data_IF_229377934799
#
_entry.id   IF_229377934799
#
_cell.length_a   1.000
_cell.length_b   1.000
_cell.length_c   1.000
_cell.angle_alpha   90.00
_cell.angle_beta   90.00
_cell.angle_gamma   90.00
#
_symmetry.space_group_name_H-M   'P 1'
#
loop_
_entity.id
_entity.type
_entity.pdbx_description
1 polymer ?
#
# COMPACT_ATOMS: atom_id res chain seq x y z
N UNK A 1 -26.00 -12.47 -14.43
CA UNK A 1 -25.70 -11.23 -13.46
C UNK A 1 -24.49 -10.24 -13.98
N UNK A 2 -24.64 -9.07 -13.97
CA UNK A 2 -23.61 -8.16 -14.11
C UNK A 2 -22.71 -8.45 -13.12
N UNK A 3 -21.00 -9.05 -13.47
CA UNK A 3 -20.05 -8.76 -11.94
C UNK A 3 -19.66 -7.36 -11.88
N UNK A 4 -20.07 -7.08 -10.86
CA UNK A 4 -19.44 -5.90 -10.14
C UNK A 4 -18.15 -5.87 -9.13
N UNK A 5 -17.68 -6.89 -9.44
CA UNK A 5 -16.58 -7.49 -8.15
C UNK A 5 -15.15 -6.46 -8.49
N UNK A 6 -15.27 -6.24 -9.68
CA UNK A 6 -13.85 -5.12 -9.94
C UNK A 6 -14.35 -3.33 -9.60
N UNK A 7 -15.26 -3.04 -9.51
CA UNK A 7 -15.59 -1.75 -9.42
C UNK A 7 -15.94 -1.86 -7.73
N UNK A 8 -16.84 -3.13 -6.92
CA UNK A 8 -16.43 -3.56 -5.26
C UNK A 8 -14.87 -3.05 -5.07
N UNK A 9 -14.48 -3.18 -5.20
CA UNK A 9 -12.63 -3.47 -5.22
C UNK A 9 -12.11 -2.17 -5.31
N UNK A 10 -12.27 -1.35 -6.64
CA UNK A 10 -11.83 0.01 -7.12
C UNK A 10 -12.32 1.07 -6.11
N UNK A 11 -13.81 1.10 -5.41
CA UNK A 11 -14.58 1.56 -4.46
C UNK A 11 -13.28 2.09 -3.25
N UNK A 12 -12.58 0.71 -2.70
CA UNK A 12 -11.65 0.92 -2.15
C UNK A 12 -9.85 1.41 -2.27
N UNK A 13 -9.91 1.94 -3.49
CA UNK A 13 -8.51 2.92 -4.45
C UNK A 13 -9.17 4.34 -4.47
N UNK A 14 -10.49 4.46 -4.32
CA UNK A 14 -11.07 5.92 -4.43
C UNK A 14 -10.11 6.75 -3.09
N UNK A 15 -9.80 8.19 -3.88
CA UNK A 15 -9.03 8.83 -2.87
C UNK A 15 -9.95 9.78 -2.08
N UNK A 16 -11.11 9.50 -1.58
CA UNK A 16 -12.06 9.57 -0.89
C UNK A 16 -12.51 8.49 -0.09
N UNK A 17 -11.80 7.22 -0.26
CA UNK A 17 -12.25 6.47 0.79
C UNK A 17 -11.41 6.59 1.79
N UNK A 18 -12.39 6.67 2.77
CA UNK A 18 -11.85 7.39 4.47
C UNK A 18 -10.83 6.19 5.35
N UNK A 19 -9.50 5.81 4.56
CA UNK A 19 -8.76 4.93 5.68
C UNK A 19 -7.82 5.81 6.29
N UNK A 20 -7.62 7.25 5.02
CA UNK A 20 -6.63 8.43 6.04
C UNK A 20 -5.32 7.98 5.25
N UNK A 21 -4.95 7.24 4.25
CA UNK A 21 -4.03 7.19 2.93
C UNK A 21 -3.61 8.54 2.76
N UNK A 22 -3.92 9.61 2.73
CA UNK A 22 -3.57 10.86 2.00
C UNK A 22 -3.03 11.60 2.71
N UNK A 23 -2.95 11.37 4.06
CA UNK A 23 -2.10 12.01 5.09
C UNK A 23 -0.58 11.52 4.99
N UNK A 24 -0.34 10.10 4.68
CA UNK A 24 0.78 9.45 4.47
C UNK A 24 1.87 9.85 3.28
N UNK A 25 2.82 10.42 3.57
CA UNK A 25 3.58 10.39 2.17
C UNK A 25 5.59 9.57 2.03
N UNK A 26 5.15 8.63 3.03
CA UNK A 26 5.86 7.35 3.16
C UNK A 26 7.31 8.06 3.04
N UNK A 27 7.75 9.30 3.41
CA UNK A 27 9.40 9.57 3.53
C UNK A 27 9.28 10.85 2.35
N UNK A 28 8.24 10.42 1.54
CA UNK A 28 8.43 11.79 0.38
C UNK A 28 8.53 13.48 0.50
N UNK A 29 7.83 13.58 1.87
CA UNK A 29 8.37 15.00 2.72
C UNK A 29 9.55 15.08 2.74
N UNK A 30 10.54 13.88 3.34
CA UNK A 30 11.89 14.39 3.79
C UNK A 30 12.77 14.72 2.25
N UNK A 31 12.45 13.79 1.52
CA UNK A 31 12.69 13.78 0.09
C UNK A 31 12.81 15.44 -0.84
N UNK A 32 11.53 15.90 -0.48
CA UNK A 32 11.16 16.84 -0.67
C UNK A 32 12.02 17.68 -0.27
N UNK A 33 12.13 17.87 1.18
CA UNK A 33 12.75 18.76 2.08
C UNK A 33 14.28 18.65 1.38
N UNK A 34 14.59 17.91 1.24
CA UNK A 34 16.52 17.86 0.97
C UNK A 34 16.44 18.61 -0.92
N UNK A 35 15.28 19.08 -1.33
CA UNK A 35 15.83 19.41 -2.50
C UNK A 35 15.93 17.91 -3.32
N UNK A 36 15.72 16.60 -3.00
CA UNK A 36 16.13 15.70 -3.86
C UNK A 36 14.64 15.27 -4.93
N UNK A 37 13.19 15.78 -4.27
CA UNK A 37 12.53 15.61 -5.41
C UNK A 37 11.67 16.89 -5.43
N UNK A 38 11.96 17.36 -6.27
CA UNK A 38 11.45 18.87 -6.85
C UNK A 38 10.81 19.46 -7.65
N UNK A 39 10.82 18.10 -8.44
CA UNK A 39 9.88 18.45 -9.49
C UNK A 39 9.26 17.47 -10.49
N UNK A 40 8.62 17.23 -11.55
CA UNK A 40 7.68 16.03 -11.99
C UNK A 40 8.94 14.99 -12.07
N UNK A 41 9.60 14.82 -12.78
CA UNK A 41 10.67 14.19 -13.08
C UNK A 41 11.87 13.49 -12.11
N UNK A 42 11.71 14.05 -11.20
CA UNK A 42 12.39 13.56 -9.95
C UNK A 42 11.39 13.05 -9.12
N UNK A 43 10.24 13.40 -8.97
CA UNK A 43 9.10 12.78 -8.22
C UNK A 43 8.93 11.28 -9.31
N UNK A 44 8.57 11.19 -10.50
CA UNK A 44 8.43 10.32 -11.20
C UNK A 44 10.04 8.88 -10.78
N UNK A 45 11.23 9.57 -10.69
CA UNK A 45 12.00 8.71 -10.65
C UNK A 45 12.11 8.26 -9.26
N UNK A 46 11.51 8.87 -8.28
CA UNK A 46 11.36 8.43 -6.84
C UNK A 46 10.07 7.54 -6.88
N UNK A 47 9.25 8.00 -7.87
CA UNK A 47 8.03 6.54 -7.45
C UNK A 47 8.24 5.28 -8.20
N UNK A 48 9.26 5.35 -9.04
CA UNK A 48 9.60 4.35 -9.90
C UNK A 48 10.77 3.73 -8.70
N UNK A 49 11.57 4.16 -8.09
CA UNK A 49 11.73 3.44 -7.13
C UNK A 49 11.55 3.11 -5.94
N UNK A 50 10.55 3.92 -5.12
CA UNK A 50 9.53 3.31 -4.13
C UNK A 50 8.37 2.12 -4.77
N UNK A 51 8.14 1.94 -6.15
CA UNK A 51 7.31 0.73 -6.79
C UNK A 51 8.01 -0.63 -6.50
N UNK A 52 9.31 -0.39 -7.17
CA UNK A 52 10.30 -1.57 -7.57
C UNK A 52 11.12 -2.01 -6.35
N UNK A 53 11.41 -1.08 -5.77
CA UNK A 53 11.87 -1.63 -3.68
C UNK A 53 11.76 -1.92 -2.75
N UNK A 54 10.34 -1.25 -2.37
CA UNK A 54 9.69 -0.92 -1.47
C UNK A 54 8.20 -2.03 -1.55
N UNK A 55 7.35 -1.62 -2.71
CA UNK A 55 6.03 -1.91 -2.63
C UNK A 55 6.20 -3.43 -3.14
N UNK A 56 7.15 -3.70 -3.80
CA UNK A 56 7.56 -5.46 -4.68
C UNK A 56 7.99 -6.08 -3.74
N UNK A 57 8.65 -5.71 -2.89
CA UNK A 57 9.34 -6.82 -2.05
C UNK A 57 8.24 -6.72 -0.14
N UNK A 58 7.67 -5.61 0.00
CA UNK A 58 6.79 -5.94 1.13
C UNK A 58 5.21 -5.89 0.82
N UNK A 59 4.43 -4.85 0.32
CA UNK A 59 3.15 -4.68 0.24
C UNK A 59 3.08 -6.08 -0.95
N UNK A 60 3.34 -5.93 -1.93
CA UNK A 60 2.95 -6.50 -3.02
C UNK A 60 3.44 -7.82 -2.82
N UNK A 61 4.31 -8.60 -2.63
CA UNK A 61 4.69 -9.80 -2.43
C UNK A 61 4.01 -10.31 -1.23
N UNK A 62 3.58 -9.32 -0.16
CA UNK A 62 2.40 -10.10 1.26
C UNK A 62 0.93 -10.34 0.53
N UNK A 63 0.89 -9.46 -0.41
CA UNK A 63 -0.16 -9.19 -1.20
C UNK A 63 -0.74 -11.06 -1.51
N UNK A 64 0.44 -11.35 -2.79
CA UNK A 64 0.47 -12.83 -3.40
C UNK A 64 0.44 -14.13 -2.75
N UNK A 65 1.83 -13.53 -1.79
CA UNK A 65 1.46 -15.05 -0.44
C UNK A 65 0.56 -15.59 0.25
N UNK A 66 -0.12 -13.58 0.41
CA UNK A 66 -1.86 -13.95 0.95
C UNK A 66 -2.59 -14.18 0.59
N UNK A 67 -2.54 -14.20 -0.72
CA UNK A 67 -3.78 -14.35 -1.77
C UNK A 67 -4.06 -16.33 -1.56
N UNK A 68 -2.38 -16.76 -2.32
CA UNK A 68 -1.92 -17.77 -2.40
C UNK A 68 -2.61 -18.86 -0.89
N UNK A 69 -2.33 -18.26 0.48
CA UNK A 69 -2.46 -18.53 1.84
C UNK A 69 -3.94 -19.05 1.84
N UNK A 70 -4.80 -17.75 1.29
CA UNK A 70 -6.25 -18.00 1.55
C UNK A 70 -7.29 -19.12 0.75
N UNK A 71 -6.47 -19.04 -0.55
CA UNK A 71 -7.02 -20.31 -1.35
C UNK A 71 -6.63 -21.53 -1.05
N UNK A 72 -5.71 -21.65 -0.04
CA UNK A 72 -5.03 -23.51 0.49
C UNK A 72 -6.02 -23.17 1.78
N UNK A 73 -6.54 -22.33 2.32
CA UNK A 73 -7.36 -21.88 3.73
C UNK A 73 -6.00 -22.26 4.80
N UNK A 74 -5.19 -21.52 4.57
CA UNK A 74 -4.14 -21.19 5.58
C UNK A 74 -3.83 -20.07 6.10
N UNK A 75 -4.79 -19.96 7.29
CA UNK A 75 -5.05 -18.97 7.85
C UNK A 75 -3.64 -18.87 9.00
N UNK A 76 -2.92 -19.74 9.30
CA UNK A 76 -1.56 -19.53 10.24
C UNK A 76 -0.51 -18.94 9.28
N UNK A 77 -0.54 -18.84 8.05
CA UNK A 77 0.47 -18.31 6.93
C UNK A 77 -0.78 -16.79 6.88
N UNK A 78 -1.01 -16.58 6.96
CA UNK A 78 -1.76 -15.28 6.76
C UNK A 78 -1.38 -13.86 8.03
N UNK A 79 -1.29 -14.97 8.90
CA UNK A 79 -1.26 -14.36 10.07
C UNK A 79 0.74 -14.43 10.25
N UNK A 80 1.32 -14.88 10.23
CA UNK A 80 2.71 -14.95 9.76
C UNK A 80 3.13 -13.82 9.04
N UNK A 81 2.51 -13.79 7.67
CA UNK A 81 2.68 -12.58 6.86
C UNK A 81 2.41 -11.47 7.35
N UNK A 82 0.92 -11.48 7.93
CA UNK A 82 0.98 -9.82 8.92
C UNK A 82 1.94 -9.92 10.00
N UNK A 83 2.41 -10.87 10.73
CA UNK A 83 3.16 -9.97 12.02
C UNK A 83 4.23 -9.88 11.06
N UNK A 84 4.76 -10.27 10.18
CA UNK A 84 6.01 -10.44 9.60
C UNK A 84 6.29 -8.46 8.92
N UNK A 85 5.37 -8.44 7.93
CA UNK A 85 5.22 -7.25 7.17
C UNK A 85 5.17 -6.16 8.36
N UNK A 86 4.48 -6.02 9.72
CA UNK A 86 4.51 -5.21 10.62
C UNK A 86 6.00 -5.25 11.23
N UNK A 87 6.84 -5.97 11.64
CA UNK A 87 8.05 -6.00 11.95
C UNK A 87 9.34 -5.99 11.20
N UNK A 88 9.16 -5.88 10.31
CA UNK A 88 9.61 -5.19 9.09
C UNK A 88 9.53 -4.02 8.54
N UNK A 89 8.48 -3.04 8.92
CA UNK A 89 8.26 -1.93 8.40
C UNK A 89 9.60 -0.66 9.88
N UNK A 90 10.71 -0.81 9.40
CA UNK A 90 11.21 0.12 10.59
C UNK A 90 10.60 1.26 10.71
N UNK A 91 10.68 1.95 9.77
CA UNK A 91 10.42 3.62 10.51
C UNK A 91 9.29 3.41 11.13
N UNK A 92 9.10 3.98 12.08
CA UNK A 92 7.97 4.14 13.18
C UNK A 92 6.64 4.60 12.61
N UNK A 93 6.60 5.58 12.44
CA UNK A 93 5.47 6.40 11.41
C UNK A 93 4.80 5.64 10.90
N UNK A 94 5.70 4.96 9.63
CA UNK A 94 5.20 4.28 8.52
C UNK A 94 4.46 3.17 9.29
N UNK A 95 4.79 2.36 10.15
CA UNK A 95 4.31 1.40 10.83
C UNK A 95 3.27 1.53 11.43
N UNK A 96 2.87 3.06 12.65
CA UNK A 96 1.94 2.92 12.84
C UNK A 96 1.11 3.61 12.15
N UNK A 97 1.03 4.43 11.06
CA UNK A 97 0.34 4.65 9.76
C UNK A 97 -0.68 3.31 9.03
N UNK A 98 0.10 2.63 8.87
CA UNK A 98 -0.11 0.70 7.96
C UNK A 98 -1.25 0.92 8.90
N UNK A 99 -0.89 0.31 10.34
CA UNK A 99 -1.76 -0.18 11.12
C UNK A 99 -2.75 0.53 11.38
N UNK A 100 -2.93 1.76 11.57
CA UNK A 100 -4.13 2.94 11.71
C UNK A 100 -5.28 2.67 10.02
N UNK A 101 -4.68 2.78 8.96
CA UNK A 101 -4.92 2.51 7.98
C UNK A 101 -5.74 0.94 7.54
N UNK A 102 -5.22 0.29 8.13
CA UNK A 102 -5.52 -1.10 8.21
C UNK A 102 -6.84 -1.63 8.68
N UNK A 103 -6.73 -0.62 10.24
CA UNK A 103 -7.96 -1.09 11.09
C UNK A 103 -8.96 -0.29 10.88
N UNK A 104 -8.93 1.03 9.67
CA UNK A 104 -10.10 1.77 9.32
C UNK A 104 -10.50 1.06 8.25
N UNK A 105 -9.81 0.76 6.94
CA UNK A 105 -10.22 -0.49 6.14
C UNK A 105 -10.98 -1.66 6.50
N UNK A 106 -10.19 -2.21 8.15
CA UNK A 106 -10.82 -3.66 7.78
C UNK A 106 -12.57 -2.96 8.65
N UNK A 107 -12.32 -1.79 9.32
CA UNK A 107 -13.96 -1.77 9.99
C UNK A 107 -14.68 -1.24 8.95
N UNK A 108 -14.74 -0.60 7.84
CA UNK A 108 -15.12 -0.19 6.64
C UNK A 108 -15.68 -1.07 5.74
N UNK A 109 -14.55 -2.41 5.13
CA UNK A 109 -15.22 -3.62 4.81
C UNK A 109 -15.99 -4.73 5.42
N UNK A 110 -15.93 -4.37 6.95
CA UNK A 110 -17.20 -5.34 7.74
C UNK A 110 -18.49 -4.35 7.53
N UNK A 111 -18.43 -3.11 7.54
CA UNK A 111 -19.91 -2.64 7.34
C UNK A 111 -20.50 -2.68 6.03
N UNK A 112 -19.69 -2.35 4.77
CA UNK A 112 -19.83 -2.57 3.67
C UNK A 112 -20.06 -4.03 2.94
N UNK A 113 -19.58 -5.19 3.41
CA UNK A 113 -19.63 -6.63 2.92
C UNK A 113 -19.69 -7.46 4.23
N UNK A 114 -20.36 -8.55 3.37
CA UNK A 114 -20.38 -10.09 4.72
C UNK A 114 -19.27 -10.58 4.65
N UNK A 115 -18.05 -10.61 4.17
CA UNK A 115 -16.72 -11.24 4.02
C UNK A 115 -16.12 -11.94 5.25
N UNK A 116 -16.24 -13.36 5.42
CA UNK A 116 -15.73 -13.88 6.51
C UNK A 116 -14.15 -14.02 6.83
N UNK A 117 -13.52 -13.75 5.77
CA UNK A 117 -12.32 -13.30 5.80
C UNK A 117 -11.84 -11.83 6.89
N UNK A 118 -12.60 -11.34 6.64
CA UNK A 118 -12.92 -9.47 7.23
C UNK A 118 -12.74 -9.89 8.35
N UNK A 119 -13.61 -10.50 8.55
CA UNK A 119 -14.72 -10.84 10.11
C UNK A 119 -13.71 -11.40 10.65
N UNK A 120 -12.87 -12.67 10.13
CA UNK A 120 -11.58 -13.20 10.88
C UNK A 120 -11.10 -12.53 11.28
N UNK A 121 -10.52 -11.61 10.42
CA UNK A 121 -8.95 -10.74 10.81
C UNK A 121 -9.42 -9.94 11.98
N UNK A 122 -10.40 -8.89 11.52
CA UNK A 122 -10.98 -8.18 12.80
C UNK A 122 -11.18 -9.29 13.91
N UNK A 123 -11.32 -10.20 14.24
CA UNK A 123 -11.77 -11.12 15.36
C UNK A 123 -9.58 -11.36 15.83
N UNK A 124 -8.82 -11.60 14.96
CA UNK A 124 -7.35 -11.91 15.40
C UNK A 124 -6.88 -10.94 15.96
N UNK A 125 -7.35 -9.63 15.68
CA UNK A 125 -6.71 -8.49 16.22
C UNK A 125 -6.93 -8.06 17.38
N UNK A 126 -8.06 -8.32 17.74
CA UNK A 126 -8.97 -8.29 18.92
C UNK A 126 -8.33 -9.62 20.02
N UNK A 127 -7.75 -10.20 19.49
CA UNK A 127 -6.98 -11.71 19.88
C UNK A 127 -5.59 -11.25 20.34
N UNK A 128 -5.24 -9.79 19.74
CA UNK A 128 -4.19 -9.56 19.45
C UNK A 128 -2.96 -10.41 18.64
N UNK A 129 -3.53 -11.37 17.93
CA UNK A 129 -2.83 -12.31 16.67
C UNK A 129 -2.19 -11.12 15.59
N UNK A 130 -3.22 -10.26 15.36
CA UNK A 130 -3.06 -9.60 13.79
C UNK A 130 -2.77 -8.15 14.12
N UNK A 131 -2.15 -7.43 13.37
CA UNK A 131 -1.77 -5.57 13.01
C UNK A 131 -2.83 -4.94 12.10
N UNK A 132 -3.04 -6.10 11.17
CA UNK A 132 -4.31 -5.36 10.61
C UNK A 132 -3.15 -4.03 9.52
N UNK A 133 -2.76 -5.04 8.55
CA UNK A 133 -1.75 -4.12 7.53
C UNK A 133 -2.65 -4.21 6.24
N UNK A 134 -3.09 -2.84 5.60
CA UNK A 134 -3.93 -2.04 4.67
C UNK A 134 -3.60 -3.09 3.48
N UNK A 135 -2.52 -3.77 2.70
CA UNK A 135 -2.47 -4.75 1.61
C UNK A 135 -2.84 -6.05 1.85
N UNK A 136 -2.94 -6.18 3.25
CA UNK A 136 -3.09 -7.99 3.85
C UNK A 136 -5.07 -7.74 3.63
N UNK A 137 -5.43 -6.47 4.17
CA UNK A 137 -6.90 -6.37 4.35
C UNK A 137 -7.71 -6.45 2.65
N UNK A 138 -6.73 -5.36 1.68
CA UNK A 138 -7.27 -4.88 0.50
C UNK A 138 -7.23 -6.79 -0.24
N UNK A 139 -6.34 -7.45 0.21
CA UNK A 139 -6.14 -8.65 -0.56
C UNK A 139 -7.43 -9.47 -0.12
N UNK A 140 -7.73 -9.79 1.15
CA UNK A 140 -8.72 -10.52 1.63
C UNK A 140 -10.26 -9.55 1.27
N UNK A 141 -9.97 -8.38 1.26
CA UNK A 141 -11.70 -8.20 0.48
C UNK A 141 -11.70 -8.71 -1.37
N UNK A 142 -10.35 -8.57 -1.92
CA UNK A 142 -10.47 -8.80 -3.41
C UNK A 142 -10.81 -10.38 -3.69
N UNK A 143 -10.10 -10.76 -2.99
CA UNK A 143 -10.34 -12.65 -3.05
C UNK A 143 -11.50 -13.36 -2.60
N UNK A 144 -12.33 -12.65 -1.75
CA UNK A 144 -13.49 -12.95 -1.14
C UNK A 144 -14.68 -12.08 -2.12
N UNK A 145 -14.34 -10.85 -3.18
CA UNK A 145 -15.09 -10.34 -4.37
C UNK A 145 -14.99 -11.37 -5.52
N UNK A 146 -13.64 -12.50 -5.28
CA UNK A 146 -13.40 -13.06 -6.77
C UNK A 146 -12.77 -12.75 -7.87
N UNK A 147 -11.93 -11.35 -7.66
CA UNK A 147 -10.88 -10.69 -7.88
C UNK A 147 -9.60 -11.44 -8.08
N UNK A 148 -8.91 -11.61 -9.34
CA UNK A 148 -7.96 -12.42 -9.67
C UNK A 148 -6.91 -11.59 -8.83
N UNK A 149 -5.41 -12.08 -7.94
CA UNK A 149 -4.42 -11.89 -7.56
C UNK A 149 -3.95 -10.55 -8.70
N UNK A 150 -3.86 -10.75 -9.84
CA UNK A 150 -2.78 -9.42 -10.94
C UNK A 150 -3.84 -8.39 -10.90
N UNK A 151 -5.14 -8.03 -10.64
CA UNK A 151 -5.88 -6.94 -11.01
C UNK A 151 -5.74 -6.76 -9.06
N UNK A 152 -6.01 -7.22 -8.54
CA UNK A 152 -5.88 -6.85 -6.88
C UNK A 152 -4.59 -5.95 -6.47
N UNK A 153 -3.21 -6.57 -7.43
CA UNK A 153 -2.03 -6.13 -6.88
C UNK A 153 -2.28 -4.94 -7.39
N UNK A 154 -2.72 -4.64 -9.14
CA UNK A 154 -2.42 -3.02 -10.12
C UNK A 154 -3.52 -2.48 -9.39
N UNK A 155 -4.29 -2.73 -8.71
CA UNK A 155 -5.37 -2.14 -8.25
C UNK A 155 -4.78 -1.04 -6.96
N UNK A 156 -3.93 -2.22 -5.95
CA UNK A 156 -3.64 -1.19 -4.57
C UNK A 156 -1.97 -0.54 -5.01
N UNK A 157 -0.97 -0.93 -6.63
CA UNK A 157 -0.33 -0.35 -6.54
C UNK A 157 -0.38 1.25 -7.52
N UNK A 158 -1.77 1.24 -8.41
CA UNK A 158 -2.14 2.19 -8.91
C UNK A 158 -2.78 3.30 -7.79
N UNK A 159 -3.54 2.79 -6.52
CA UNK A 159 -3.95 3.19 -5.61
C UNK A 159 -2.67 4.54 -4.52
N UNK A 160 -1.66 3.17 -4.85
CA UNK A 160 -0.49 4.05 -4.42
C UNK A 160 0.48 5.49 -5.18
N UNK A 161 0.22 5.23 -5.83
CA UNK A 161 0.95 6.04 -7.04
C UNK A 161 0.02 7.07 -6.98
N UNK A 162 -1.31 7.00 -7.44
CA UNK A 162 -2.30 8.00 -7.37
C UNK A 162 -2.11 9.13 -6.04
N UNK A 163 -2.34 8.24 -4.90
CA UNK A 163 -2.54 9.17 -3.74
C UNK A 163 -1.10 9.60 -3.28
N UNK A 164 -0.14 9.27 -3.85
CA UNK A 164 1.35 9.78 -3.57
C UNK A 164 1.35 11.19 -4.80
N UNK A 165 0.88 11.08 -5.44
CA UNK A 165 0.75 12.41 -6.67
C UNK A 165 -0.18 12.86 -5.87
N UNK A 166 -1.29 12.85 -5.70
CA UNK A 166 -1.44 14.29 -4.61
C UNK A 166 -0.95 14.31 -3.73
N UNK A 167 -0.30 13.74 -3.21
CA UNK A 167 0.75 14.13 -1.93
C UNK A 167 1.67 15.13 -3.02
N UNK A 168 2.21 14.91 -3.81
CA UNK A 168 3.11 15.32 -4.52
C UNK A 168 2.79 17.05 -5.40
N UNK A 169 1.61 17.03 -5.25
CA UNK A 169 0.80 18.27 -6.35
C UNK A 169 0.30 19.18 -4.64
N UNK A 170 0.44 18.44 -3.66
CA UNK A 170 0.33 19.58 -2.47
C UNK A 170 1.57 19.95 -2.12
N UNK A 171 2.65 18.95 -2.25
CA UNK A 171 4.16 19.72 -1.14
C UNK A 171 5.21 20.46 -2.62
N UNK A 172 4.90 19.93 -4.05
CA UNK A 172 5.68 20.33 -4.98
C UNK A 172 4.93 21.23 -5.34
N UNK A 173 5.21 22.88 -6.48
CA UNK A 173 4.78 23.04 -7.09
C UNK A 173 4.48 22.75 -8.38
N UNK A 174 3.43 21.52 -8.71
CA UNK A 174 2.84 20.87 -9.33
C UNK A 174 1.31 21.47 -9.85
N UNK A 175 1.40 21.35 -11.11
CA UNK A 175 -0.30 21.66 -11.31
C UNK A 175 -0.88 20.23 -11.14
N UNK A 176 -2.16 20.22 -11.23
CA UNK A 176 -3.07 19.04 -11.13
C UNK A 176 -3.09 18.40 -12.85
N UNK A 177 -2.70 18.91 -13.97
CA UNK A 177 -2.85 18.40 -14.80
C UNK A 177 -1.35 17.53 -15.13
N UNK A 178 -0.10 17.87 -14.64
CA UNK A 178 1.32 18.05 -14.70
C UNK A 178 0.97 16.15 -13.40
N UNK A 179 -0.03 16.57 -12.34
CA UNK A 179 0.17 15.13 -11.52
C UNK A 179 -0.82 13.88 -12.03
N UNK A 180 -1.83 14.15 -13.24
CA UNK A 180 -2.32 13.24 -14.29
C UNK A 180 -1.70 12.87 -15.27
N UNK A 181 -0.99 13.46 -15.81
CA UNK A 181 0.65 12.88 -16.78
C UNK A 181 1.37 12.09 -15.78
N UNK A 182 2.21 12.16 -14.71
CA UNK A 182 2.27 11.55 -13.84
C UNK A 182 1.89 10.21 -14.10
N UNK A 183 0.72 10.13 -13.44
CA UNK A 183 0.11 8.63 -13.20
C UNK A 183 -0.04 8.37 -14.23
N UNK A 184 -0.28 8.50 -15.19
CA UNK A 184 -0.32 8.16 -16.69
C UNK A 184 0.75 7.34 -17.09
N UNK A 185 2.02 8.16 -16.84
CA UNK A 185 2.73 7.81 -17.60
C UNK A 185 4.04 6.41 -16.39
N UNK A 186 3.70 6.58 -15.15
CA UNK A 186 3.41 5.23 -14.13
C UNK A 186 2.72 3.96 -14.63
N UNK A 187 1.61 3.89 -15.42
CA UNK A 187 0.85 2.60 -15.49
C UNK A 187 2.03 1.98 -16.49
N UNK A 188 2.76 1.76 -16.87
CA UNK A 188 3.60 0.33 -17.58
C UNK A 188 4.61 -0.03 -16.56
N UNK A 189 4.98 0.87 -15.28
CA UNK A 189 5.91 0.79 -14.00
C UNK A 189 4.61 0.03 -13.66
N UNK A 190 3.41 0.26 -12.76
CA UNK A 190 2.71 -0.89 -12.19
C UNK A 190 2.65 -2.43 -12.77
N UNK A 191 2.59 -2.43 -14.29
CA UNK A 191 2.31 -3.25 -14.87
C UNK A 191 3.72 -4.17 -14.64
N UNK A 192 4.62 -3.67 -14.72
CA UNK A 192 6.63 -4.24 -14.91
C UNK A 192 6.24 -4.75 -13.55
N UNK A 193 5.85 -4.08 -12.15
CA UNK A 193 6.29 -4.28 -10.70
C UNK A 193 5.67 -5.17 -10.75
N UNK A 194 3.92 -5.44 -10.95
CA UNK A 194 3.36 -6.80 -10.68
C UNK A 194 3.90 -7.69 -11.47
N UNK A 195 4.15 -7.99 -12.52
CA UNK A 195 4.98 -8.95 -13.30
C UNK A 195 6.14 -9.36 -12.92
N UNK A 196 6.91 -8.44 -12.00
CA UNK A 196 7.86 -8.56 -10.95
C UNK A 196 7.57 -9.29 -10.07
N UNK A 197 6.57 -9.28 -9.04
CA UNK A 197 6.23 -9.84 -8.07
C UNK A 197 5.38 -10.85 -7.92
N UNK A 198 4.88 -11.32 -9.31
CA UNK A 198 4.57 -12.64 -9.63
C UNK A 198 5.71 -13.65 -9.48
N UNK A 199 6.85 -13.42 -9.98
CA UNK A 199 7.96 -14.20 -9.91
C UNK A 199 8.74 -14.14 -8.85
N UNK A 200 8.38 -13.39 -8.07
CA UNK A 200 9.24 -13.67 -6.34
C UNK A 200 9.14 -15.02 -5.74
N UNK A 201 10.44 -15.30 -4.96
CA UNK A 201 9.91 -16.07 -3.77
C UNK A 201 9.21 -15.27 -2.51
N UNK A 202 8.96 -16.64 -1.73
CA UNK A 202 8.85 -16.34 -0.45
C UNK A 202 10.12 -15.86 0.35
N UNK A 203 11.26 -16.30 -0.10
CA UNK A 203 12.54 -15.55 0.50
C UNK A 203 12.83 -14.27 0.38
N UNK A 204 12.42 -13.52 -0.99
CA UNK A 204 12.00 -12.14 -0.98
C UNK A 204 11.69 -11.49 -0.21
N UNK A 205 10.67 -11.74 0.45
CA UNK A 205 9.98 -11.28 1.18
C UNK A 205 10.90 -10.11 2.43
N UNK A 206 10.22 -8.82 1.99
CA UNK A 206 11.10 -8.24 3.15
C UNK A 206 12.55 -7.79 2.44
N UNK A 207 13.28 -7.94 1.41
CA UNK A 207 13.89 -6.91 0.73
C UNK A 207 13.58 -5.82 1.13
N UNK A 208 14.81 -4.84 1.62
CA UNK A 208 14.31 -3.19 1.70
C UNK A 208 15.19 -2.60 0.97
N UNK A 209 14.55 -1.21 1.05
CA UNK A 209 15.48 -0.01 0.62
C UNK A 209 16.00 0.73 1.63
N UNK A 210 17.19 0.43 2.04
CA UNK A 210 17.57 1.34 2.77
C UNK A 210 17.63 2.90 3.03
N UNK A 211 18.20 3.26 1.93
CA UNK A 211 17.74 4.93 1.60
C UNK A 211 16.32 5.18 1.62
N UNK A 212 15.05 4.34 1.36
CA UNK A 212 13.80 5.01 1.83
C UNK A 212 13.68 4.91 3.12
N UNK A 213 13.79 3.86 3.71
CA UNK A 213 13.70 3.74 5.25
C UNK A 213 14.58 4.83 5.86
N UNK A 214 15.88 5.35 5.58
CA UNK A 214 16.09 6.11 6.37
C UNK A 214 15.56 7.72 6.40
N UNK A 215 14.90 7.59 5.01
CA UNK A 215 14.26 9.18 4.78
C UNK A 215 12.86 8.90 5.39
N UNK A 216 12.22 8.00 6.06
CA UNK A 216 11.10 7.18 6.51
C UNK A 216 11.36 7.57 7.67
N UNK A 217 12.51 7.37 8.83
CA UNK A 217 12.92 7.25 10.00
C UNK A 217 13.14 8.94 10.51
N UNK A 218 13.86 9.80 9.33
CA UNK A 218 14.30 10.77 9.63
C UNK A 218 12.83 12.27 9.71
N UNK A 219 11.92 11.94 8.68
CA UNK A 219 10.47 12.28 8.74
C UNK A 219 10.11 12.65 10.20
N UNK A 220 10.27 11.90 11.28
CA UNK A 220 10.41 12.59 12.78
C UNK A 220 10.60 13.47 13.27
N UNK A 221 12.29 13.96 12.23
CA UNK A 221 12.97 15.41 12.61
C UNK A 221 12.39 16.22 11.57
N UNK A 222 11.45 16.28 10.44
CA UNK A 222 10.92 17.41 9.79
C UNK A 222 10.49 18.33 10.84
N UNK A 223 10.65 19.59 10.89
CA UNK A 223 10.27 20.72 11.51
C UNK A 223 9.00 21.32 10.76
N UNK A 224 8.96 21.33 9.59
CA UNK A 224 7.59 21.76 8.98
C UNK A 224 7.00 20.46 7.97
N UNK A 225 6.06 20.25 8.66
CA UNK A 225 5.11 19.15 8.40
C UNK A 225 3.72 19.09 7.95
N UNK A 226 3.74 18.45 6.38
CA UNK A 226 2.29 18.45 5.93
C UNK A 226 1.84 17.32 5.86
N UNK A 227 2.53 16.20 6.22
CA UNK A 227 1.96 14.86 6.22
C UNK A 227 2.44 13.96 7.45
N UNK A 228 1.90 13.38 7.90
CA UNK A 228 1.93 12.35 9.20
C UNK A 228 2.92 11.55 9.24
N UNK A 229 3.35 11.04 8.44
CA UNK A 229 4.66 10.10 7.80
C UNK A 229 4.59 10.38 6.45
#
# INVERSE_FOLDING_TARGET
MIDHSHLRLFQFCDSQFPTGAFSHSFGLETYIQRQAVHDANSFKEWLELFLNEQLTYSDGLAMRLVYNALNNGDTEKVLQLDQLIYVQSLPRETRIGAKQMGTRMVKLAMELYDSPWIKWYHQQMKDKRAKLHPAICFTMLGHYLGVDIETIIDYYLYQNVSSLTQNAVRAIPLGQTIGQQVVTEMIPYIERTRQHILTLNEEDFGLTAPGLELNQMEHENVNVRIFIS
#
